data_IF_092972626809
#
_entry.id   IF_092972626809
#
_cell.length_a   1.000
_cell.length_b   1.000
_cell.length_c   1.000
_cell.angle_alpha   90.00
_cell.angle_beta   90.00
_cell.angle_gamma   90.00
#
_symmetry.space_group_name_H-M   'P 1'
#
loop_
_entity.id
_entity.type
_entity.pdbx_description
1 polymer ?
#
# COMPACT_ATOMS: atom_id res chain seq x y z
N UNK A 1 7.38 -13.75 -6.76
CA UNK A 1 7.65 -12.59 -5.73
C UNK A 1 6.67 -12.33 -5.39
N UNK A 2 6.29 -12.15 -4.30
CA UNK A 2 5.16 -12.00 -3.66
C UNK A 2 5.30 -10.21 -3.24
N UNK A 3 4.68 -9.11 -4.00
CA UNK A 3 5.04 -7.46 -3.43
C UNK A 3 3.71 -7.21 -2.91
N UNK A 4 3.73 -6.60 -2.00
CA UNK A 4 2.60 -5.27 -1.16
C UNK A 4 3.13 -4.13 -1.70
N UNK A 5 2.09 -3.62 -2.21
CA UNK A 5 2.25 -1.96 -2.82
C UNK A 5 0.96 -1.28 -1.75
N UNK A 6 1.94 -0.30 -0.76
CA UNK A 6 1.06 -0.12 0.99
C UNK A 6 0.36 1.47 0.08
N UNK A 7 -0.79 2.17 -0.23
CA UNK A 7 -1.77 2.96 -0.37
C UNK A 7 -1.77 3.55 0.42
N UNK A 8 -1.16 4.58 1.16
CA UNK A 8 -1.45 5.43 2.59
C UNK A 8 -2.51 6.30 2.77
N UNK A 9 -3.53 5.76 2.06
CA UNK A 9 -4.80 6.64 2.49
C UNK A 9 -5.45 5.62 3.11
N UNK A 10 -6.74 6.53 3.50
CA UNK A 10 -8.16 5.27 3.93
C UNK A 10 -8.90 4.51 2.82
N UNK A 11 -8.76 5.84 1.91
CA UNK A 11 -9.74 5.58 0.60
C UNK A 11 -9.31 4.58 -0.17
N UNK A 12 -10.95 3.74 -0.91
CA UNK A 12 -10.41 3.28 -1.71
C UNK A 12 -10.59 3.23 -3.47
N UNK A 13 -10.86 4.93 -3.34
CA UNK A 13 -11.10 5.74 -4.82
C UNK A 13 -9.71 4.91 -5.36
N UNK A 14 -8.84 5.14 -5.40
CA UNK A 14 -7.31 4.48 -5.65
C UNK A 14 -7.16 2.75 -5.96
N UNK A 15 -7.36 2.12 -5.24
CA UNK A 15 -6.93 1.17 -5.47
C UNK A 15 -6.98 0.70 -6.71
N UNK A 16 -7.68 0.53 -7.75
CA UNK A 16 -7.98 -0.06 -8.98
C UNK A 16 -6.72 0.34 -9.73
N UNK A 17 -6.80 1.88 -9.74
CA UNK A 17 -5.70 2.79 -10.43
C UNK A 17 -4.31 2.00 -10.01
N UNK A 18 -3.99 1.69 -9.12
CA UNK A 18 -2.80 1.71 -8.54
C UNK A 18 -2.80 0.27 -8.66
N UNK A 19 -3.03 -0.71 -8.67
CA UNK A 19 -3.18 -1.95 -9.20
C UNK A 19 -2.94 -1.78 -10.51
N UNK A 20 -3.59 -1.83 -11.36
CA UNK A 20 -3.50 -1.33 -12.97
C UNK A 20 -2.40 -0.74 -13.55
N UNK A 21 -1.99 0.29 -12.88
CA UNK A 21 -0.25 1.07 -13.29
C UNK A 21 0.12 -0.34 -12.63
N UNK A 22 1.00 -0.41 -11.07
CA UNK A 22 1.56 -1.41 -10.92
C UNK A 22 1.79 -3.03 -11.84
N UNK A 23 0.38 -3.39 -12.19
CA UNK A 23 0.23 -4.41 -13.24
C UNK A 23 1.17 -4.54 -14.84
N UNK A 24 1.15 -3.07 -14.98
CA UNK A 24 1.71 -2.70 -16.14
C UNK A 24 3.13 -3.11 -16.50
N UNK A 25 3.59 -2.97 -15.14
CA UNK A 25 5.13 -2.78 -15.01
C UNK A 25 6.25 -3.95 -14.29
N UNK A 26 5.17 -4.98 -13.37
CA UNK A 26 6.02 -6.20 -12.81
C UNK A 26 6.37 -7.61 -14.03
N UNK A 27 7.26 -7.83 -13.29
CA UNK A 27 8.08 -9.11 -14.27
C UNK A 27 6.88 -10.06 -14.08
N UNK A 28 6.70 -11.47 -14.94
CA UNK A 28 6.01 -12.10 -14.91
C UNK A 28 6.80 -13.42 -14.10
N UNK A 29 5.23 -13.56 -13.28
CA UNK A 29 5.68 -14.49 -12.22
C UNK A 29 5.70 -13.65 -10.58
N UNK A 30 4.97 -12.21 -10.66
CA UNK A 30 5.50 -11.47 -9.57
C UNK A 30 3.87 -11.36 -9.39
N UNK A 31 3.35 -11.87 -8.09
CA UNK A 31 1.75 -11.61 -8.06
C UNK A 31 1.72 -9.80 -6.69
N UNK A 32 0.98 -9.65 -6.92
CA UNK A 32 0.60 -8.08 -6.48
C UNK A 32 -0.20 -7.93 -5.55
N UNK A 33 -0.42 -7.19 -4.42
CA UNK A 33 -1.33 -7.01 -3.37
C UNK A 33 -1.18 -5.38 -3.61
N UNK A 34 -2.37 -4.76 -3.49
CA UNK A 34 -2.47 -3.28 -3.15
C UNK A 34 -3.31 -2.93 -1.89
N UNK A 35 -2.54 -2.56 -0.53
CA UNK A 35 -3.09 -2.54 0.60
C UNK A 35 -3.03 -1.31 1.24
N UNK A 36 -4.42 -0.75 1.51
CA UNK A 36 -4.64 0.50 2.16
C UNK A 36 -4.22 0.45 3.92
N UNK A 37 -3.81 1.41 4.05
CA UNK A 37 -3.75 1.86 5.28
C UNK A 37 -5.40 1.82 6.32
N UNK A 38 -5.52 1.15 7.45
CA UNK A 38 -6.82 1.37 8.52
C UNK A 38 -7.22 2.92 9.02
N UNK A 39 -5.95 3.84 9.19
CA UNK A 39 -6.12 4.59 9.90
C UNK A 39 -4.76 5.69 9.10
N UNK A 40 -5.51 6.77 8.94
CA UNK A 40 -4.71 7.72 8.04
C UNK A 40 -5.86 9.11 7.90
N UNK A 41 -5.66 9.83 6.60
CA UNK A 41 -6.26 10.55 5.99
C UNK A 41 -6.57 9.82 4.66
N UNK A 42 -8.11 10.26 4.17
CA UNK A 42 -8.49 9.85 2.41
C UNK A 42 -7.57 10.57 1.77
N UNK A 43 -6.67 11.39 1.98
CA UNK A 43 -5.78 12.18 0.76
C UNK A 43 -4.92 12.94 1.64
N UNK A 44 -3.01 12.24 0.95
CA UNK A 44 -2.36 13.54 1.61
C UNK A 44 -2.20 14.80 1.23
N UNK A 45 -2.19 15.84 1.63
CA UNK A 45 -2.04 17.40 1.30
C UNK A 45 -1.31 18.13 1.39
N UNK A 46 -0.63 17.28 3.08
CA UNK A 46 -0.02 18.10 4.14
C UNK A 46 1.10 17.42 4.83
N UNK A 47 1.96 18.04 5.21
CA UNK A 47 3.12 17.13 6.15
C UNK A 47 2.25 16.59 7.55
N UNK A 48 1.04 17.15 7.82
CA UNK A 48 0.20 16.26 8.75
C UNK A 48 -0.38 15.31 8.49
N UNK A 49 -0.34 14.89 7.30
CA UNK A 49 -1.51 14.16 6.64
C UNK A 49 -0.40 12.97 6.39
N UNK A 50 1.32 13.16 6.04
CA UNK A 50 1.96 12.10 5.91
C UNK A 50 2.52 11.87 7.23
N UNK A 51 2.51 12.41 8.13
CA UNK A 51 2.94 12.39 9.53
C UNK A 51 1.39 11.00 10.35
N UNK A 52 0.34 11.54 10.04
CA UNK A 52 -0.96 10.51 10.01
C UNK A 52 -0.85 9.27 9.79
N UNK A 53 -0.51 9.19 8.42
CA UNK A 53 -0.17 8.18 7.45
C UNK A 53 1.07 7.22 8.16
N UNK A 54 2.01 7.64 8.92
CA UNK A 54 3.04 7.05 9.16
C UNK A 54 2.96 5.58 9.85
N UNK A 55 1.84 5.62 11.03
CA UNK A 55 1.71 4.60 11.74
C UNK A 55 0.75 3.30 10.87
N UNK A 56 -0.03 3.72 10.36
CA UNK A 56 -0.74 2.99 9.47
C UNK A 56 0.05 2.35 8.29
N UNK A 57 0.90 2.83 7.51
CA UNK A 57 2.31 2.40 6.93
C UNK A 57 2.96 1.15 7.85
N UNK A 58 3.61 1.64 9.06
CA UNK A 58 3.76 0.96 9.40
C UNK A 58 3.48 -0.66 9.97
N UNK A 59 1.98 0.04 10.28
CA UNK A 59 1.34 -2.02 10.75
C UNK A 59 1.03 -2.49 9.58
N UNK A 60 1.01 -1.93 7.83
CA UNK A 60 0.84 -2.78 6.73
C UNK A 60 1.65 -3.13 6.90
N UNK A 61 3.16 -2.89 6.63
CA UNK A 61 4.66 -3.56 6.48
C UNK A 61 4.84 -4.78 7.43
N UNK A 62 4.55 -4.08 8.85
CA UNK A 62 4.20 -5.11 9.27
C UNK A 62 3.12 -6.13 9.58
N UNK A 63 2.23 -6.49 9.27
CA UNK A 63 1.47 -7.70 8.56
C UNK A 63 1.85 -8.27 7.54
N UNK A 64 1.91 -7.12 6.24
CA UNK A 64 2.93 -8.03 4.88
C UNK A 64 4.28 -8.46 5.45
N UNK A 65 4.35 -8.62 5.88
CA UNK A 65 6.07 -9.54 6.94
C UNK A 65 5.42 -10.27 7.58
N UNK A 66 4.31 -10.17 8.43
CA UNK A 66 3.75 -11.73 8.99
C UNK A 66 3.03 -12.63 8.16
N UNK A 67 2.49 -11.84 7.05
CA UNK A 67 1.95 -12.86 5.50
C UNK A 67 3.19 -13.33 5.19
N UNK A 68 4.19 -13.22 5.43
CA UNK A 68 5.47 -14.23 4.25
C UNK A 68 5.75 -13.68 2.98
N UNK A 69 5.38 -12.24 2.60
CA UNK A 69 5.35 -11.62 1.61
C UNK A 69 7.12 -10.99 1.37
N UNK A 70 7.20 -10.93 0.17
CA UNK A 70 9.28 -10.97 -0.19
C UNK A 70 9.10 -9.26 -0.42
N UNK A 71 8.03 -7.93 -0.88
CA UNK A 71 8.81 -6.98 -0.80
C UNK A 71 7.33 -6.09 -0.30
N UNK A 72 8.01 -5.19 -0.34
CA UNK A 72 6.67 -4.09 0.13
C UNK A 72 7.26 -2.67 -0.48
#
# INVERSE_FOLDING_TARGET
MKLTVVLPVITDAFTEEVRREVGAWVSPGTEVEVRRIARGTASIESEYDEALAGPGILDAVGEAAADGLDAV
#
